data_IF_951156105071
#
_entry.id   IF_951156105071
#
_cell.length_a   1.000
_cell.length_b   1.000
_cell.length_c   1.000
_cell.angle_alpha   90.00
_cell.angle_beta   90.00
_cell.angle_gamma   90.00
#
_symmetry.space_group_name_H-M   'P 1'
#
loop_
_entity.id
_entity.type
_entity.pdbx_description
1 polymer ?
#
# COMPACT_ATOMS: atom_id res chain seq x y z
N UNK A 1 14.50 -5.09 17.70
CA UNK A 1 14.00 -4.49 16.48
C UNK A 1 15.47 -4.72 15.37
N UNK A 2 15.54 -5.85 14.57
CA UNK A 2 15.98 -5.79 13.40
C UNK A 2 16.12 -4.84 12.47
N UNK A 3 17.10 -4.27 12.07
CA UNK A 3 17.04 -2.86 11.56
C UNK A 3 16.65 -3.41 10.16
N UNK A 4 15.62 -2.50 9.31
CA UNK A 4 15.38 -2.53 8.07
C UNK A 4 16.34 -2.10 7.10
N UNK A 5 17.48 -1.65 7.22
CA UNK A 5 18.58 -1.45 6.80
C UNK A 5 18.97 -2.21 5.87
N UNK A 6 19.20 -3.43 5.72
CA UNK A 6 19.51 -4.56 5.04
C UNK A 6 18.82 -4.70 3.67
N UNK A 7 17.35 -4.44 4.04
CA UNK A 7 16.08 -4.75 3.63
C UNK A 7 16.37 -3.76 2.09
N UNK A 8 16.58 -2.47 2.82
CA UNK A 8 16.74 -1.00 1.95
C UNK A 8 17.95 -1.48 0.98
N UNK A 9 18.99 -2.00 1.12
CA UNK A 9 20.37 -1.84 0.77
C UNK A 9 20.45 -3.29 -0.49
N UNK A 10 19.52 -3.86 -0.22
CA UNK A 10 19.05 -5.07 -0.86
C UNK A 10 18.36 -4.17 -2.23
N UNK A 11 17.79 -3.84 -1.95
CA UNK A 11 16.43 -2.98 -3.03
C UNK A 11 17.50 -2.40 -4.02
N UNK A 12 18.08 -0.99 -3.34
CA UNK A 12 19.30 -0.52 -3.73
C UNK A 12 20.08 -1.47 -5.37
N UNK A 13 20.53 -2.42 -4.75
CA UNK A 13 21.64 -3.17 -5.37
C UNK A 13 20.58 -3.81 -6.71
N UNK A 14 19.24 -4.91 -6.36
CA UNK A 14 18.14 -4.93 -7.55
C UNK A 14 18.38 -3.66 -8.25
N UNK A 15 17.61 -2.79 -8.07
CA UNK A 15 17.15 -1.51 -8.58
C UNK A 15 18.44 -1.01 -9.73
N UNK A 16 20.04 -1.06 -8.97
CA UNK A 16 21.34 -0.68 -9.93
C UNK A 16 21.64 -1.74 -10.93
N UNK A 17 21.23 -3.20 -10.79
CA UNK A 17 21.54 -4.20 -12.17
C UNK A 17 20.20 -4.17 -12.62
N UNK A 18 19.01 -3.47 -12.45
CA UNK A 18 17.79 -3.23 -13.43
C UNK A 18 18.02 -2.29 -14.48
N UNK A 19 18.58 -1.43 -14.24
CA UNK A 19 18.58 0.18 -15.00
C UNK A 19 19.98 0.80 -15.60
N UNK A 20 20.06 1.17 -16.59
CA UNK A 20 21.80 2.08 -16.79
C UNK A 20 21.86 3.28 -16.13
N UNK A 21 20.59 3.75 -15.62
CA UNK A 21 20.79 5.16 -14.58
C UNK A 21 21.68 4.54 -13.13
N UNK A 22 22.40 5.65 -12.84
CA UNK A 22 22.65 5.12 -11.48
C UNK A 22 21.50 5.06 -9.98
N UNK A 23 21.21 4.11 -9.33
CA UNK A 23 20.20 4.00 -8.66
C UNK A 23 19.97 4.96 -7.49
N UNK A 24 20.66 5.99 -7.38
CA UNK A 24 20.87 7.58 -7.01
C UNK A 24 19.93 8.38 -7.21
N UNK A 25 19.42 8.03 -8.41
CA UNK A 25 18.24 8.96 -9.27
C UNK A 25 16.59 8.41 -9.52
N UNK A 26 16.66 7.14 -8.27
CA UNK A 26 15.48 5.91 -7.90
C UNK A 26 14.24 6.61 -7.07
N UNK A 27 15.69 7.28 -5.87
CA UNK A 27 14.71 7.26 -4.64
C UNK A 27 15.56 8.64 -4.21
N UNK A 28 15.09 8.94 -3.13
CA UNK A 28 15.14 10.33 -1.91
C UNK A 28 15.03 9.82 -0.87
N UNK A 29 16.09 10.69 0.25
CA UNK A 29 15.91 10.42 1.83
C UNK A 29 14.34 11.50 2.02
N UNK A 30 13.42 11.01 2.07
CA UNK A 30 12.42 11.47 2.82
C UNK A 30 12.75 12.60 4.17
N UNK A 31 12.24 13.43 3.70
CA UNK A 31 12.27 14.99 5.23
C UNK A 31 11.52 14.39 5.90
N UNK A 32 11.26 14.81 7.22
CA UNK A 32 9.75 14.25 7.94
C UNK A 32 8.95 15.14 7.65
N UNK A 33 8.69 16.04 7.00
CA UNK A 33 7.51 16.66 6.46
C UNK A 33 6.76 15.82 5.81
N UNK A 34 7.56 15.05 4.22
CA UNK A 34 7.41 14.29 3.64
C UNK A 34 6.34 12.96 3.87
N UNK A 35 7.22 12.42 5.63
CA UNK A 35 6.53 11.25 6.05
C UNK A 35 4.98 11.46 6.53
N UNK A 36 4.64 13.01 6.83
CA UNK A 36 3.28 13.18 7.74
C UNK A 36 2.75 12.55 6.76
N UNK A 37 2.68 12.32 5.46
CA UNK A 37 1.83 11.42 4.58
C UNK A 37 1.35 9.55 5.51
N UNK A 38 2.16 8.95 5.52
CA UNK A 38 1.90 7.76 6.60
C UNK A 38 2.20 8.07 8.42
N UNK A 39 2.90 8.80 8.46
CA UNK A 39 2.84 8.82 10.22
C UNK A 39 2.12 9.98 10.41
N UNK A 40 1.36 10.27 10.00
CA UNK A 40 -0.33 11.45 10.85
C UNK A 40 -1.42 10.81 9.76
N UNK A 41 -2.10 9.82 9.39
CA UNK A 41 -2.85 9.67 8.60
C UNK A 41 -4.21 10.47 9.07
N UNK A 42 -4.24 10.88 10.08
CA UNK A 42 -5.72 11.41 10.14
C UNK A 42 -5.47 12.98 9.57
N UNK A 43 -4.19 13.39 9.98
CA UNK A 43 -4.09 14.84 10.01
C UNK A 43 -4.10 15.06 8.01
N UNK A 44 -3.34 14.28 7.60
CA UNK A 44 -3.08 14.02 5.91
C UNK A 44 -4.47 13.97 5.43
N UNK A 45 -5.61 12.78 5.77
CA UNK A 45 -6.67 12.31 5.06
C UNK A 45 -7.47 13.12 5.35
N UNK A 46 -7.51 13.65 6.94
CA UNK A 46 -8.86 14.88 6.33
C UNK A 46 -8.58 15.68 5.85
N UNK A 47 -7.67 16.58 5.34
CA UNK A 47 -7.58 17.20 4.25
C UNK A 47 -7.24 16.80 3.25
N UNK A 48 -7.15 15.66 2.37
CA UNK A 48 -6.96 15.63 1.03
C UNK A 48 -7.84 14.79 0.51
N UNK A 49 -8.28 14.17 1.56
CA UNK A 49 -9.44 12.48 0.89
C UNK A 49 -10.77 13.33 0.52
N UNK A 50 -11.08 12.97 -0.75
CA UNK A 50 -11.95 13.39 -1.90
C UNK A 50 -13.17 12.35 -1.64
N UNK A 51 -13.18 11.88 -0.54
CA UNK A 51 -14.46 10.38 -0.85
C UNK A 51 -15.04 10.62 0.42
N UNK A 52 -14.38 10.94 1.82
CA UNK A 52 -14.78 10.79 2.39
C UNK A 52 -14.36 12.34 3.46
N UNK A 53 -15.47 12.47 4.33
CA UNK A 53 -15.82 14.12 4.92
C UNK A 53 -14.97 13.42 6.35
N UNK A 54 -14.35 14.40 6.58
CA UNK A 54 -13.51 14.63 8.21
C UNK A 54 -13.96 13.88 8.98
N UNK A 55 -15.38 14.14 9.70
CA UNK A 55 -15.58 13.31 11.01
C UNK A 55 -15.90 11.65 10.61
N UNK A 56 -15.90 10.97 9.19
CA UNK A 56 -15.57 9.98 8.64
C UNK A 56 -14.10 9.37 8.90
N UNK A 57 -13.61 10.25 9.15
CA UNK A 57 -11.87 9.75 8.92
C UNK A 57 -11.17 9.89 10.56
N UNK A 58 -11.89 9.94 11.21
CA UNK A 58 -12.05 10.12 12.88
C UNK A 58 -11.35 8.44 13.62
N UNK A 59 -11.58 8.12 12.96
CA UNK A 59 -10.77 6.22 13.55
C UNK A 59 -9.41 6.14 13.06
N UNK A 60 -8.84 7.15 11.97
CA UNK A 60 -7.60 7.31 11.80
C UNK A 60 -6.44 7.96 12.53
N UNK A 61 -7.15 8.55 13.92
CA UNK A 61 -6.24 9.18 15.14
C UNK A 61 -6.18 8.13 15.42
N UNK A 62 -6.65 6.87 15.95
CA UNK A 62 -6.16 5.56 16.11
C UNK A 62 -4.90 4.65 15.72
N UNK A 63 -5.01 4.83 14.73
CA UNK A 63 -4.36 4.08 13.62
C UNK A 63 -3.17 4.71 13.37
N UNK A 64 -2.15 3.56 13.49
CA UNK A 64 -0.56 4.40 13.48
C UNK A 64 -0.32 2.93 12.54
N UNK A 65 1.02 3.77 11.67
CA UNK A 65 1.65 2.95 10.82
C UNK A 65 2.68 2.75 11.59
N UNK A 66 3.03 1.64 11.48
CA UNK A 66 4.55 1.03 12.33
C UNK A 66 5.86 1.67 11.93
N UNK A 67 6.99 1.93 13.06
CA UNK A 67 7.86 3.08 13.07
C UNK A 67 9.22 2.15 12.12
N UNK A 68 8.78 1.18 11.79
CA UNK A 68 9.87 0.15 10.91
C UNK A 68 9.28 0.39 9.06
N UNK A 69 8.38 0.78 9.08
CA UNK A 69 7.87 0.79 7.89
C UNK A 69 8.04 2.77 7.30
N UNK A 70 7.82 3.67 8.43
CA UNK A 70 8.24 5.02 8.39
C UNK A 70 9.50 4.92 8.25
N UNK A 71 10.13 4.23 8.91
CA UNK A 71 11.90 4.42 8.21
C UNK A 71 12.41 3.37 6.88
N UNK A 72 11.52 2.59 6.78
CA UNK A 72 11.75 1.99 5.28
C UNK A 72 11.38 3.12 4.09
N UNK A 73 10.71 4.34 4.66
CA UNK A 73 10.40 5.54 3.51
C UNK A 73 11.06 6.38 3.87
N UNK A 74 11.59 7.15 5.00
CA UNK A 74 13.00 7.64 5.08
C UNK A 74 14.17 7.28 4.57
N UNK A 75 14.37 6.26 4.52
CA UNK A 75 15.76 5.84 3.94
C UNK A 75 15.60 5.16 2.60
N UNK A 76 14.23 4.77 1.86
CA UNK A 76 13.99 4.77 0.65
C UNK A 76 12.33 5.30 0.18
N UNK A 77 12.70 6.32 -0.07
CA UNK A 77 11.27 6.77 -1.16
C UNK A 77 11.83 7.06 -2.69
N UNK A 78 10.75 6.43 -3.01
CA UNK A 78 10.40 6.47 -4.68
C UNK A 78 10.69 7.72 -5.11
N UNK A 79 11.04 8.24 -5.94
CA UNK A 79 10.52 9.82 -6.96
C UNK A 79 9.71 9.31 -7.74
N UNK A 80 9.49 8.42 -8.36
CA UNK A 80 8.00 8.64 -9.60
C UNK A 80 7.76 7.22 -9.15
N UNK A 81 6.87 6.64 -8.26
CA UNK A 81 7.05 5.21 -8.29
C UNK A 81 8.32 4.52 -9.21
N UNK A 82 8.24 3.19 -8.90
CA UNK A 82 9.17 2.43 -8.91
C UNK A 82 8.93 0.74 -9.13
N UNK A 83 8.97 0.11 -10.27
CA UNK A 83 8.75 -1.31 -10.57
C UNK A 83 9.85 -2.53 -10.35
N UNK A 84 9.36 -3.08 -8.99
CA UNK A 84 9.92 -3.98 -8.09
C UNK A 84 10.40 -5.44 -9.20
N UNK A 85 9.95 -5.60 -9.99
CA UNK A 85 9.31 -6.68 -10.62
C UNK A 85 7.96 -7.57 -9.69
N UNK A 86 7.13 -8.79 -11.05
CA UNK A 86 6.02 -8.94 -10.27
C UNK A 86 4.66 -8.40 -10.81
N UNK A 87 4.84 -7.30 -11.95
CA UNK A 87 4.22 -6.79 -11.67
C UNK A 87 3.58 -5.41 -10.97
N UNK A 88 4.41 -5.40 -9.84
CA UNK A 88 4.39 -4.22 -9.12
C UNK A 88 4.97 -2.70 -8.92
N UNK A 89 4.10 -1.97 -8.73
CA UNK A 89 4.91 -0.78 -8.78
C UNK A 89 4.69 -0.11 -7.03
N UNK A 90 5.44 0.22 -6.54
CA UNK A 90 5.95 0.85 -5.34
C UNK A 90 6.01 1.93 -5.49
N UNK A 91 5.18 2.83 -4.72
CA UNK A 91 4.80 4.06 -4.55
C UNK A 91 5.44 4.80 -4.29
N UNK A 92 5.84 6.15 -4.33
CA UNK A 92 6.60 7.14 -4.05
C UNK A 92 5.47 7.82 -2.49
N UNK A 93 6.26 8.51 -1.75
CA UNK A 93 4.90 9.11 -0.74
C UNK A 93 4.29 10.43 -0.90
N UNK A 94 4.24 10.90 -2.28
CA UNK A 94 3.38 11.68 -2.95
C UNK A 94 2.39 11.16 -3.67
N UNK A 95 2.48 9.87 -4.32
CA UNK A 95 1.76 8.87 -4.88
C UNK A 95 1.12 8.45 -3.97
N UNK A 96 1.23 7.95 -2.94
CA UNK A 96 0.48 7.37 -1.46
C UNK A 96 -0.10 8.12 -1.51
N UNK A 97 0.04 9.34 -1.11
CA UNK A 97 -1.05 10.87 -1.04
C UNK A 97 -1.88 10.52 -1.76
N UNK A 98 -1.74 10.98 -3.07
CA UNK A 98 -2.60 11.04 -4.16
C UNK A 98 -3.48 9.66 -4.09
N UNK A 99 -2.86 8.54 -4.23
CA UNK A 99 -3.45 7.29 -4.39
C UNK A 99 -4.62 7.09 -3.06
N UNK A 100 -4.44 7.51 -1.88
CA UNK A 100 -5.06 7.23 -1.18
C UNK A 100 -6.22 8.60 -0.88
N UNK A 101 -5.96 9.74 -1.51
CA UNK A 101 -6.94 11.25 -1.16
C UNK A 101 -8.44 10.81 -2.12
N UNK A 102 -7.41 10.29 -3.62
CA UNK A 102 -8.48 10.90 -4.87
C UNK A 102 -8.68 8.99 -5.83
N UNK A 103 -7.85 8.36 -5.80
CA UNK A 103 -8.14 7.40 -6.83
C UNK A 103 -8.68 6.32 -5.84
N UNK A 104 -9.57 5.27 -6.73
CA UNK A 104 -10.46 4.05 -6.65
C UNK A 104 -9.15 2.93 -6.71
N UNK A 105 -8.82 1.81 -6.01
CA UNK A 105 -9.70 1.58 -4.20
C UNK A 105 -9.03 2.44 -2.88
N UNK A 106 -8.14 3.00 -3.69
CA UNK A 106 -7.02 3.57 -2.13
C UNK A 106 -7.89 4.56 -1.51
N UNK A 107 -8.18 5.53 -1.81
CA UNK A 107 -9.12 6.42 -1.52
C UNK A 107 -10.43 6.04 -0.42
N UNK A 108 -10.82 5.02 -1.00
CA UNK A 108 -11.95 4.37 -0.27
C UNK A 108 -11.82 3.09 0.77
N UNK A 109 -10.40 2.86 0.90
CA UNK A 109 -9.75 1.99 1.95
C UNK A 109 -9.32 2.52 3.29
N UNK A 110 -9.21 3.56 3.03
CA UNK A 110 -8.01 4.28 3.82
C UNK A 110 -8.86 4.48 5.28
N UNK A 111 -9.93 5.05 5.29
CA UNK A 111 -11.32 4.90 6.43
C UNK A 111 -10.92 3.99 7.05
N UNK A 112 -10.65 2.83 6.56
CA UNK A 112 -11.05 1.52 7.59
C UNK A 112 -9.10 1.16 7.59
N UNK A 113 -8.23 1.88 7.95
CA UNK A 113 -6.81 1.60 8.16
C UNK A 113 -5.88 0.99 7.06
N UNK A 114 -6.70 0.84 6.00
CA UNK A 114 -5.71 0.16 4.76
C UNK A 114 -5.24 1.06 3.95
N UNK A 115 -4.29 1.41 3.90
CA UNK A 115 -3.38 2.02 3.13
C UNK A 115 -2.62 1.38 1.83
N UNK A 116 -2.95 2.17 0.32
CA UNK A 116 -1.82 1.56 -0.87
C UNK A 116 -0.78 2.67 -0.57
N UNK A 117 0.25 1.30 -0.97
CA UNK A 117 1.61 2.12 -1.28
C UNK A 117 2.64 1.25 -2.28
N UNK A 118 1.61 0.46 -2.81
CA UNK A 118 2.24 -0.26 -4.12
C UNK A 118 0.79 -0.02 -5.12
N UNK A 119 0.97 -0.59 -6.43
CA UNK A 119 -0.07 -0.89 -7.37
C UNK A 119 0.49 -2.03 -8.74
N UNK A 120 -0.71 -2.45 -9.08
CA UNK A 120 -0.65 -3.47 -10.38
C UNK A 120 -0.33 -2.50 -11.25
N UNK A 121 0.25 -3.07 -12.13
CA UNK A 121 0.32 -2.96 -14.09
C UNK A 121 -1.34 -2.85 -14.48
N UNK A 122 -1.90 -3.83 -13.65
CA UNK A 122 -3.25 -3.52 -14.09
C UNK A 122 -4.27 -2.43 -12.83
N UNK A 123 -3.27 -1.86 -12.01
CA UNK A 123 -4.35 -1.07 -11.37
C UNK A 123 -4.91 -1.43 -10.20
N UNK A 124 -4.50 -2.36 -9.23
CA UNK A 124 -5.45 -2.81 -8.70
C UNK A 124 -4.10 -2.59 -7.37
N UNK A 125 -4.43 -2.33 -6.29
CA UNK A 125 -4.12 -1.94 -4.90
C UNK A 125 -3.20 -2.86 -4.15
N UNK A 126 -2.07 -2.44 -4.00
CA UNK A 126 -1.70 -3.52 -2.98
C UNK A 126 -1.66 -2.88 -1.84
N UNK A 127 -2.28 -3.27 -0.49
CA UNK A 127 -2.68 -2.55 0.58
C UNK A 127 -1.72 -2.86 2.19
N UNK A 128 -1.13 -2.44 2.64
CA UNK A 128 -1.03 -2.63 4.13
C UNK A 128 -2.28 -2.17 5.01
N UNK A 129 -2.53 -3.60 5.31
CA UNK A 129 -3.77 -3.70 6.54
C UNK A 129 -3.10 -3.31 7.68
N UNK A 130 -3.19 -2.39 8.28
CA UNK A 130 -3.02 -1.61 9.91
C UNK A 130 -3.74 -2.01 10.78
N UNK A 131 -4.91 -2.92 10.60
CA UNK A 131 -5.66 -3.51 11.76
C UNK A 131 -5.16 -5.24 11.85
N UNK A 132 -4.51 -5.35 11.20
CA UNK A 132 -3.61 -6.94 11.43
C UNK A 132 -2.33 -6.68 11.16
N UNK A 133 -1.63 -6.70 12.51
CA UNK A 133 -0.23 -6.92 12.94
C UNK A 133 0.56 -8.23 12.90
N UNK A 134 1.25 -8.39 12.44
CA UNK A 134 2.12 -9.97 12.44
C UNK A 134 3.56 -9.65 12.80
N UNK A 135 4.29 -9.78 14.52
CA UNK A 135 5.25 -8.74 14.36
C UNK A 135 6.26 -7.49 14.63
N UNK A 136 4.72 -6.91 15.27
CA UNK A 136 4.84 -5.57 14.47
C UNK A 136 4.48 -4.92 13.34
N UNK A 137 4.56 -5.94 12.19
CA UNK A 137 4.69 -5.49 10.62
C UNK A 137 3.13 -5.62 10.39
N UNK A 138 2.77 -4.93 9.53
CA UNK A 138 1.14 -5.32 8.61
C UNK A 138 1.39 -6.36 7.55
N UNK A 139 0.13 -7.01 7.71
CA UNK A 139 0.17 -7.78 6.28
C UNK A 139 -0.68 -6.87 4.91
N UNK A 140 0.09 -7.70 4.09
CA UNK A 140 0.29 -6.86 2.79
C UNK A 140 -1.03 -7.71 2.06
N UNK A 141 -1.82 -7.18 1.49
CA UNK A 141 -3.08 -7.44 0.88
C UNK A 141 -2.82 -6.99 -0.84
N UNK A 142 -4.13 -7.63 -1.81
CA UNK A 142 -3.94 -6.98 -2.53
C UNK A 142 -5.34 -7.06 -3.01
N UNK A 143 -6.05 -5.94 -3.33
CA UNK A 143 -7.41 -5.41 -3.46
C UNK A 143 -7.59 -5.35 -4.90
N UNK A 144 -8.78 -6.01 -5.63
CA UNK A 144 -9.11 -6.26 -6.64
C UNK A 144 -9.91 -4.55 -6.88
N UNK A 145 -9.71 -3.40 -8.02
CA UNK A 145 -10.28 -2.46 -8.39
C UNK A 145 -11.30 -2.86 -8.93
N UNK A 146 -12.11 -3.97 -9.57
CA UNK A 146 -13.06 -3.81 -9.88
C UNK A 146 -14.32 -4.62 -9.40
N UNK A 147 -13.62 -4.88 -7.72
CA UNK A 147 -14.96 -5.16 -6.89
C UNK A 147 -14.84 -3.75 -6.18
N UNK A 148 -13.80 -3.03 -5.91
CA UNK A 148 -13.73 -2.16 -4.58
C UNK A 148 -13.60 -0.70 -4.91
N UNK A 149 -14.43 -0.40 -6.08
CA UNK A 149 -14.60 0.81 -7.26
C UNK A 149 -15.54 1.85 -6.56
N UNK A 150 -16.34 1.82 -5.46
CA UNK A 150 -17.01 2.78 -4.63
C UNK A 150 -17.32 2.27 -3.54
N UNK A 151 -18.21 3.19 -2.62
CA UNK A 151 -18.92 2.98 -1.14
C UNK A 151 -20.02 2.00 -1.52
N UNK A 152 -20.41 1.44 -2.48
CA UNK A 152 -21.50 0.61 -2.53
C UNK A 152 -20.33 -0.73 -3.51
N UNK A 153 -19.92 -2.08 -2.94
CA UNK A 153 -19.08 -2.95 -3.47
C UNK A 153 -20.05 -3.83 -4.27
N UNK A 154 -19.90 -4.35 -5.44
CA UNK A 154 -21.08 -5.50 -6.32
C UNK A 154 -20.31 -6.97 -6.44
N UNK A 155 -20.82 -8.14 -5.84
CA UNK A 155 -20.32 -9.26 -5.43
C UNK A 155 -21.02 -10.23 -5.84
N UNK A 156 -20.43 -11.44 -6.49
CA UNK A 156 -21.24 -12.28 -7.42
C UNK A 156 -21.48 -13.29 -5.97
N UNK A 157 -22.59 -13.65 -5.63
CA UNK A 157 -23.10 -14.58 -4.79
C UNK A 157 -24.34 -15.73 -5.70
N UNK A 158 -23.74 -17.22 -5.58
CA UNK A 158 -24.13 -18.03 -6.18
C UNK A 158 -25.05 -17.70 -7.17
N UNK A 159 -24.15 -17.11 -8.01
CA UNK A 159 -25.09 -16.69 -9.49
C UNK A 159 -25.82 -15.32 -9.43
N UNK A 160 -26.03 -14.76 -8.09
CA UNK A 160 -26.42 -13.36 -8.34
C UNK A 160 -25.27 -11.92 -7.34
N UNK A 161 -25.58 -11.06 -8.39
CA UNK A 161 -24.95 -9.62 -8.06
C UNK A 161 -25.69 -9.42 -6.61
N UNK A 162 -24.86 -8.76 -5.68
CA UNK A 162 -25.59 -8.44 -5.10
C UNK A 162 -24.52 -7.47 -4.17
N UNK A 163 -25.11 -6.55 -3.73
CA UNK A 163 -24.56 -4.97 -3.43
C UNK A 163 -24.60 -4.55 -2.07
N UNK A 164 -23.31 -4.02 -1.54
CA UNK A 164 -22.74 -4.20 -0.17
C UNK A 164 -22.39 -2.78 0.30
N UNK A 165 -23.00 -1.87 1.80
CA UNK A 165 -22.29 -0.61 1.88
C UNK A 165 -20.67 -1.49 1.73
N UNK A 166 -19.33 -0.52 1.57
CA UNK A 166 -18.38 -0.85 2.01
C UNK A 166 -17.92 -0.87 3.09
N UNK A 167 -17.54 -2.07 4.01
CA UNK A 167 -17.22 -2.54 5.36
C UNK A 167 -15.75 -2.73 5.50
N UNK A 168 -14.55 -2.22 6.39
CA UNK A 168 -13.74 -3.39 6.82
C UNK A 168 -13.73 -4.87 7.18
N UNK A 169 -15.13 -5.37 7.48
CA UNK A 169 -15.40 -6.88 7.29
C UNK A 169 -15.44 -7.39 5.69
N UNK A 170 -15.69 -6.74 4.75
CA UNK A 170 -16.01 -7.07 3.78
C UNK A 170 -14.30 -6.87 2.87
N UNK A 171 -13.84 -6.02 3.29
CA UNK A 171 -12.36 -5.79 2.77
C UNK A 171 -11.81 -7.20 2.97
N UNK A 172 -11.61 -7.28 4.83
CA UNK A 172 -10.99 -8.65 4.92
C UNK A 172 -11.24 -9.66 4.35
N UNK A 173 -12.75 -9.81 3.94
CA UNK A 173 -13.12 -10.73 3.64
C UNK A 173 -12.66 -11.20 2.19
N UNK A 174 -12.51 -10.00 1.80
CA UNK A 174 -12.71 -10.11 -0.15
C UNK A 174 -11.26 -9.80 -1.07
N UNK A 175 -10.45 -9.08 -0.06
CA UNK A 175 -9.25 -8.65 -0.17
C UNK A 175 -8.32 -9.94 -0.12
N UNK A 176 -7.24 -10.43 -0.52
CA UNK A 176 -6.60 -11.31 -0.44
C UNK A 176 -4.98 -11.15 -0.29
N UNK A 177 -5.13 -12.19 0.91
CA UNK A 177 -3.63 -11.73 1.44
C UNK A 177 -2.57 -12.29 0.41
N UNK A 178 -1.69 -11.40 0.23
CA UNK A 178 -0.38 -12.37 0.13
C UNK A 178 0.32 -12.77 1.08
N UNK A 179 0.87 -11.74 1.84
CA UNK A 179 1.92 -11.91 2.94
C UNK A 179 1.51 -11.36 4.06
N UNK A 180 1.76 -11.66 5.45
CA UNK A 180 1.56 -11.53 6.78
C UNK A 180 2.50 -10.15 7.41
N UNK A 181 3.90 -9.95 6.79
CA UNK A 181 4.75 -9.29 6.51
C UNK A 181 5.20 -8.30 5.82
N UNK A 182 5.00 -6.69 6.02
CA UNK A 182 5.41 -5.93 4.59
C UNK A 182 7.12 -6.25 4.50
N UNK A 183 7.98 -6.23 5.32
CA UNK A 183 9.63 -6.92 4.81
C UNK A 183 9.61 -8.17 4.17
N UNK A 184 8.56 -9.00 4.38
CA UNK A 184 8.63 -10.16 3.68
C UNK A 184 8.13 -10.26 2.08
N UNK A 185 6.99 -9.62 1.93
CA UNK A 185 6.82 -9.17 0.64
C UNK A 185 7.88 -8.40 0.23
N UNK A 186 8.17 -7.36 0.30
CA UNK A 186 9.32 -6.51 -0.61
C UNK A 186 10.70 -7.97 -0.89
N UNK A 187 11.12 -8.27 0.46
CA UNK A 187 11.69 -9.75 -0.02
C UNK A 187 11.49 -10.69 -1.37
N UNK A 188 10.06 -10.84 -1.41
CA UNK A 188 9.71 -11.33 -2.42
C UNK A 188 9.78 -10.99 -3.80
N UNK A 189 9.92 -10.00 -3.80
CA UNK A 189 9.71 -8.80 -5.04
C UNK A 189 11.16 -8.96 -5.00
N UNK A 190 12.47 -8.77 -4.26
CA UNK A 190 13.53 -8.59 -4.65
C UNK A 190 14.18 -9.74 -5.20
N UNK A 191 13.62 -10.72 -4.78
CA UNK A 191 14.63 -12.24 -4.82
C UNK A 191 13.18 -12.90 -6.41
N UNK A 192 13.01 -11.68 -6.61
CA UNK A 192 11.73 -12.29 -7.70
C UNK A 192 11.02 -13.83 -7.65
N UNK A 193 10.43 -13.98 -6.72
CA UNK A 193 9.66 -14.56 -6.13
C UNK A 193 7.93 -14.72 -6.66
N UNK A 194 7.84 -13.11 -7.37
CA UNK A 194 6.37 -13.17 -7.64
C UNK A 194 6.87 -12.85 -9.24
N UNK A 195 6.09 -13.50 -9.70
CA UNK A 195 6.29 -13.53 -11.77
C UNK A 195 5.52 -12.48 -11.86
N UNK A 196 3.68 -12.98 -11.41
CA UNK A 196 2.74 -11.58 -11.70
C UNK A 196 1.68 -11.65 -10.56
N UNK A 197 1.63 -10.81 -9.55
CA UNK A 197 1.69 -10.65 -8.43
C UNK A 197 -0.02 -10.32 -8.48
N UNK A 198 -0.91 -10.16 -9.97
CA UNK A 198 -2.53 -10.58 -9.69
C UNK A 198 -2.98 -11.91 -9.98
N UNK A 199 -1.78 -12.78 -10.12
CA UNK A 199 -2.31 -14.40 -10.37
C UNK A 199 -3.02 -14.61 -8.76
N UNK A 200 -2.67 -13.78 -7.68
CA UNK A 200 -3.11 -13.56 -6.34
C UNK A 200 -4.65 -13.48 -6.57
N UNK A 201 -5.08 -12.64 -7.19
CA UNK A 201 -6.43 -12.86 -7.61
C UNK A 201 -7.34 -13.59 -8.41
N UNK A 202 -6.48 -14.61 -9.10
CA UNK A 202 -7.68 -15.63 -9.86
C UNK A 202 -8.08 -16.56 -8.71
#
# INVERSE_FOLDING_TARGET
MKSIDWLVEELKIKLSCNNEETSDSLFEIAEDNDLEVISNLFKTYSFYNSIYEKEELEELKDITVPKKIIYFYKRFSPINGIDLGGDVFLLSLDDIKHENSELAPGALLIKYGVITFATTTGGNAICMDLNVLNDGEPRIIIVDKSVFNGKIITLLSKGVMKQYDLSYELIDKYAVEINKKFTVFIKMLIDNQIDDVEEYLD
#
